data_IF_607464551798
#
_entry.id   IF_607464551798
#
_cell.length_a   1.000
_cell.length_b   1.000
_cell.length_c   1.000
_cell.angle_alpha   90.00
_cell.angle_beta   90.00
_cell.angle_gamma   90.00
#
_symmetry.space_group_name_H-M   'P 1'
#
loop_
_entity.id
_entity.type
_entity.pdbx_description
1 polymer ?
#
# COMPACT_ATOMS: atom_id res chain seq x y z
N UNK A 1 -47.82 -19.51 21.29
CA UNK A 1 -47.10 -18.87 20.62
C UNK A 1 -45.63 -19.18 19.68
N UNK A 2 -44.97 -18.93 19.14
CA UNK A 2 -44.01 -20.62 18.82
C UNK A 2 -42.92 -19.34 18.91
N UNK A 3 -41.52 -19.27 19.29
CA UNK A 3 -40.33 -18.74 19.65
C UNK A 3 -39.78 -18.92 18.06
N UNK A 4 -39.55 -17.73 17.51
CA UNK A 4 -38.61 -17.42 16.64
C UNK A 4 -37.33 -17.87 17.16
N UNK A 5 -36.20 -18.79 16.01
CA UNK A 5 -35.04 -18.73 16.63
C UNK A 5 -34.49 -18.18 15.21
N UNK A 6 -34.03 -17.76 15.06
CA UNK A 6 -33.35 -17.18 14.11
C UNK A 6 -31.85 -17.59 13.59
N UNK A 7 -31.66 -18.76 12.70
CA UNK A 7 -30.25 -19.45 12.63
C UNK A 7 -30.04 -18.84 11.70
N UNK A 8 -28.46 -17.99 12.01
CA UNK A 8 -27.22 -17.54 11.02
C UNK A 8 -27.30 -18.52 10.27
N UNK A 9 -27.58 -18.42 8.28
CA UNK A 9 -26.41 -19.27 7.66
C UNK A 9 -25.01 -18.85 7.36
N UNK A 10 -24.25 -19.12 8.04
CA UNK A 10 -23.05 -18.94 7.11
C UNK A 10 -23.03 -19.91 6.17
N UNK A 11 -22.33 -18.93 4.83
CA UNK A 11 -22.31 -19.56 3.88
C UNK A 11 -20.67 -19.83 4.11
N UNK A 12 -20.23 -20.54 4.19
CA UNK A 12 -18.99 -21.02 3.84
C UNK A 12 -18.73 -22.02 2.85
N UNK A 13 -17.93 -21.26 1.22
CA UNK A 13 -18.18 -21.87 0.07
C UNK A 13 -16.74 -22.42 0.29
N UNK A 14 -16.52 -23.53 0.65
CA UNK A 14 -15.59 -24.25 0.63
C UNK A 14 -15.15 -24.55 -0.83
N UNK A 15 -15.59 -24.90 -1.59
CA UNK A 15 -16.31 -25.76 -2.93
C UNK A 15 -15.66 -25.04 -4.20
N UNK A 16 -15.19 -23.53 -4.55
CA UNK A 16 -14.96 -23.32 -5.71
C UNK A 16 -13.64 -23.63 -6.10
N UNK A 17 -13.68 -24.11 -7.32
CA UNK A 17 -12.46 -24.54 -8.14
C UNK A 17 -12.21 -22.65 -8.42
N UNK A 18 -10.34 -22.60 -8.26
CA UNK A 18 -9.70 -21.98 -8.20
C UNK A 18 -10.01 -21.56 -9.69
N UNK A 19 -10.94 -20.32 -9.78
CA UNK A 19 -10.47 -19.17 -11.33
C UNK A 19 -9.82 -18.62 -11.53
N UNK A 20 -9.29 -18.19 -12.40
CA UNK A 20 -8.29 -17.73 -12.91
C UNK A 20 -7.44 -16.22 -11.92
N UNK A 21 -8.48 -15.82 -10.92
CA UNK A 21 -8.48 -14.96 -10.01
C UNK A 21 -7.87 -15.43 -8.71
N UNK A 22 -7.38 -16.99 -8.73
CA UNK A 22 -7.23 -17.44 -7.74
C UNK A 22 -5.07 -17.34 -7.87
N UNK A 23 -5.00 -17.10 -8.93
CA UNK A 23 -3.55 -17.54 -9.51
C UNK A 23 -2.75 -16.41 -8.83
N UNK A 24 -3.80 -14.85 -8.66
CA UNK A 24 -2.73 -13.97 -7.72
C UNK A 24 -3.56 -13.56 -6.50
N UNK A 25 -3.02 -14.01 -5.41
CA UNK A 25 -3.63 -13.34 -3.91
C UNK A 25 -3.57 -12.21 -4.00
N UNK A 26 -4.68 -11.15 -4.32
CA UNK A 26 -4.35 -9.71 -3.79
C UNK A 26 -4.07 -9.80 -2.70
N UNK A 27 -3.14 -9.12 -2.13
CA UNK A 27 -2.84 -8.62 -0.72
C UNK A 27 -3.60 -7.21 -0.66
N UNK A 28 -3.85 -7.35 0.48
CA UNK A 28 -4.62 -6.10 1.03
C UNK A 28 -4.06 -4.92 2.55
N UNK A 29 -3.66 -3.83 2.75
CA UNK A 29 -3.31 -3.23 3.19
C UNK A 29 -4.04 -1.91 3.78
N UNK A 30 -3.41 -1.50 5.48
CA UNK A 30 -4.24 -0.48 5.81
C UNK A 30 -3.45 0.16 6.00
N UNK A 31 -3.69 1.45 6.83
CA UNK A 31 -2.82 2.61 7.64
C UNK A 31 -3.30 2.05 8.55
N UNK A 32 -2.40 2.37 9.94
CA UNK A 32 -2.01 2.32 11.25
C UNK A 32 -3.71 2.97 12.23
N UNK A 33 -4.04 3.39 11.59
CA UNK A 33 -5.33 3.84 12.22
C UNK A 33 -6.11 2.68 12.16
N UNK A 34 -5.94 1.89 10.68
CA UNK A 34 -6.99 0.82 10.42
C UNK A 34 -8.18 0.94 9.06
N UNK A 35 -7.68 2.26 8.13
CA UNK A 35 -8.06 2.42 7.32
C UNK A 35 -7.75 2.29 5.43
N UNK A 36 -8.38 1.77 4.80
CA UNK A 36 -8.02 1.27 3.70
C UNK A 36 -7.17 1.73 2.96
N UNK A 37 -6.02 1.60 2.58
CA UNK A 37 -5.13 2.48 1.82
C UNK A 37 -4.47 1.38 0.72
N UNK A 38 -3.92 0.23 0.03
CA UNK A 38 -3.67 -0.48 -0.72
C UNK A 38 -4.00 -1.53 -0.56
N UNK A 39 -4.45 -1.92 -2.28
CA UNK A 39 -4.21 -3.67 -2.61
C UNK A 39 -3.43 -3.58 -3.80
N UNK A 40 -2.77 -4.77 -3.45
CA UNK A 40 -1.65 -5.25 -4.57
C UNK A 40 -1.43 -6.83 -4.86
N UNK A 41 -0.77 -6.50 -6.00
CA UNK A 41 -0.88 -8.05 -6.54
C UNK A 41 0.20 -9.08 -5.76
N UNK A 42 1.29 -8.58 -5.10
CA UNK A 42 2.37 -8.86 -5.01
C UNK A 42 2.94 -8.56 -3.31
N UNK A 43 3.26 -9.01 -2.23
CA UNK A 43 3.82 -8.53 -1.03
C UNK A 43 4.83 -7.73 -0.94
N UNK A 44 4.27 -6.03 -0.39
CA UNK A 44 4.93 -5.27 -0.34
C UNK A 44 6.62 -5.86 0.70
N UNK A 45 7.07 -6.87 1.10
CA UNK A 45 8.58 -7.45 2.27
C UNK A 45 8.74 -8.01 0.82
N UNK A 46 8.36 -8.64 -0.54
CA UNK A 46 8.97 -9.13 -1.32
C UNK A 46 9.57 -8.09 -2.86
N UNK A 47 9.55 -6.79 -2.55
CA UNK A 47 9.44 -5.61 -2.90
C UNK A 47 10.53 -4.95 -3.01
N UNK A 48 12.08 -4.19 -3.98
CA UNK A 48 13.07 -3.92 -4.20
C UNK A 48 12.44 -2.57 -2.87
N UNK A 49 13.67 -2.10 -2.01
CA UNK A 49 13.65 -0.61 -1.59
C UNK A 49 14.88 -0.14 -1.69
N UNK A 50 14.42 1.50 -1.83
CA UNK A 50 15.58 2.45 -2.10
C UNK A 50 16.11 2.26 -0.66
N UNK A 51 17.58 2.59 -1.60
CA UNK A 51 18.57 3.05 -0.42
C UNK A 51 18.86 4.11 0.15
N UNK A 52 17.98 5.51 0.09
CA UNK A 52 18.19 6.22 0.68
C UNK A 52 17.37 6.83 1.88
N UNK A 53 16.21 6.01 1.55
CA UNK A 53 14.97 5.91 2.64
C UNK A 53 13.98 4.82 3.19
N UNK A 54 14.78 3.72 2.32
CA UNK A 54 13.95 2.33 2.88
C UNK A 54 12.58 2.48 2.40
N UNK A 55 12.13 3.15 1.10
CA UNK A 55 10.86 2.85 1.15
C UNK A 55 10.70 1.86 0.04
N UNK A 56 9.51 1.47 -0.27
CA UNK A 56 9.23 0.03 -1.03
C UNK A 56 8.56 0.78 -1.95
N UNK A 57 9.51 0.44 -3.03
CA UNK A 57 9.33 0.85 -4.71
C UNK A 57 8.27 -0.10 -5.37
N UNK A 58 7.23 0.71 -5.46
CA UNK A 58 5.91 -0.38 -6.75
C UNK A 58 6.44 0.65 -7.99
N UNK A 59 6.73 -0.33 -9.00
CA UNK A 59 6.72 0.12 -10.19
C UNK A 59 4.80 0.26 -10.59
N UNK A 60 4.45 1.41 -11.32
CA UNK A 60 2.83 1.87 -11.51
C UNK A 60 3.37 1.70 -13.67
N UNK A 61 4.29 1.77 -13.61
CA UNK A 61 4.22 1.83 -15.57
C UNK A 61 5.30 0.61 -16.01
N UNK A 62 4.81 0.29 -16.98
CA UNK A 62 5.19 -0.66 -17.88
C UNK A 62 7.09 -0.06 -18.58
N UNK A 63 7.75 -0.92 -18.71
CA UNK A 63 8.86 -0.94 -19.34
C UNK A 63 9.29 -1.81 -19.80
N UNK A 64 10.44 -1.77 -21.37
CA UNK A 64 10.82 -3.00 -21.96
C UNK A 64 11.12 -3.71 -21.48
N UNK A 65 11.71 -4.05 -19.99
CA UNK A 65 12.05 -5.24 -18.91
C UNK A 65 10.72 -5.69 -18.33
N UNK A 66 10.30 -5.12 -17.78
CA UNK A 66 9.42 -5.27 -16.55
C UNK A 66 8.06 -4.75 -16.55
N UNK A 67 6.91 -5.55 -16.35
CA UNK A 67 5.23 -4.78 -16.43
C UNK A 67 5.05 -3.99 -14.97
N UNK A 68 4.53 -3.04 -15.18
CA UNK A 68 4.29 -2.59 -14.04
C UNK A 68 2.83 -3.69 -12.88
N UNK A 69 3.30 -3.34 -11.62
CA UNK A 69 2.16 -3.82 -10.91
C UNK A 69 0.36 -3.59 -10.55
N UNK A 70 -0.02 -4.48 -10.72
CA UNK A 70 -1.33 -4.79 -10.22
C UNK A 70 -2.09 -3.95 -9.07
N UNK A 71 -2.11 -2.80 -8.95
CA UNK A 71 -2.32 -2.27 -7.49
C UNK A 71 -3.56 -1.21 -7.52
N UNK A 72 -4.03 -0.53 -6.42
CA UNK A 72 -4.89 0.12 -6.27
C UNK A 72 -4.47 1.14 -5.18
N UNK A 73 -4.24 2.71 -5.28
CA UNK A 73 -3.96 3.26 -3.91
C UNK A 73 -4.85 4.06 -3.79
N UNK A 74 -5.36 4.17 -2.13
CA UNK A 74 -6.73 5.00 -1.99
C UNK A 74 -6.26 5.80 -0.50
N UNK A 75 -5.04 6.71 -0.98
CA UNK A 75 -4.59 8.24 -0.70
C UNK A 75 -4.74 9.53 -0.94
N UNK A 76 -4.95 10.68 -0.35
CA UNK A 76 -4.83 11.86 -0.58
C UNK A 76 -4.15 12.42 -1.61
N UNK A 77 -3.54 13.01 -2.00
CA UNK A 77 -2.51 14.00 -2.28
C UNK A 77 -2.49 14.93 -1.42
N UNK A 78 -1.43 15.02 -0.88
CA UNK A 78 -0.97 15.95 -0.07
C UNK A 78 -0.31 17.14 -0.75
N UNK A 79 0.43 18.32 0.26
CA UNK A 79 1.48 19.07 -0.76
C UNK A 79 2.94 18.83 -1.59
N UNK A 80 2.91 19.11 -2.50
CA UNK A 80 4.41 18.75 -2.52
C UNK A 80 5.49 19.38 -2.12
N UNK A 81 6.14 18.89 -1.94
CA UNK A 81 7.85 19.25 -0.91
C UNK A 81 9.16 19.27 -1.63
N UNK A 82 9.99 20.13 -1.17
CA UNK A 82 11.16 19.60 -2.30
C UNK A 82 12.36 19.43 -0.80
N UNK A 83 12.70 18.65 -1.02
CA UNK A 83 13.55 17.57 -0.07
C UNK A 83 15.29 17.84 -0.28
N UNK A 84 16.00 18.63 0.42
CA UNK A 84 17.15 18.86 0.09
C UNK A 84 17.80 17.09 0.17
N UNK A 85 19.08 16.50 -0.37
CA UNK A 85 19.68 15.65 -0.22
C UNK A 85 21.21 15.16 -0.12
N UNK A 86 22.08 14.60 -0.10
CA UNK A 86 23.55 14.60 -0.16
C UNK A 86 23.67 14.85 -1.85
N UNK A 87 22.96 14.19 -2.41
CA UNK A 87 23.27 14.43 -3.91
C UNK A 87 22.32 15.26 -5.02
N UNK A 88 21.58 15.93 -3.93
CA UNK A 88 21.04 17.46 -4.87
C UNK A 88 19.29 17.81 -4.13
N UNK A 89 18.53 17.93 -5.10
CA UNK A 89 17.47 18.43 -4.45
C UNK A 89 16.40 16.85 -5.14
N UNK A 90 15.15 17.07 -4.30
CA UNK A 90 14.45 15.90 -4.76
C UNK A 90 12.89 16.33 -4.82
N UNK A 91 12.17 16.76 -5.78
CA UNK A 91 10.43 16.98 -5.28
C UNK A 91 9.60 15.76 -4.81
N UNK A 92 8.55 15.80 -4.34
CA UNK A 92 8.18 14.62 -3.99
C UNK A 92 7.00 15.11 -3.57
N UNK A 93 5.94 14.76 -4.51
CA UNK A 93 4.25 14.73 -4.63
C UNK A 93 3.56 13.46 -3.42
N UNK A 94 3.24 14.37 -2.47
CA UNK A 94 2.86 13.09 -1.28
C UNK A 94 1.46 12.42 -1.39
N UNK A 95 1.53 11.23 -0.53
CA UNK A 95 0.36 10.35 -0.49
C UNK A 95 0.05 10.52 1.01
N UNK A 96 -1.05 10.95 1.43
CA UNK A 96 -1.73 10.59 2.94
C UNK A 96 -2.30 9.85 3.08
N UNK A 97 -3.08 9.47 4.05
CA UNK A 97 -4.34 8.31 4.92
C UNK A 97 -4.96 9.47 4.62
N UNK A 98 -6.32 9.27 4.08
CA UNK A 98 -7.65 9.76 4.11
C UNK A 98 -8.10 10.29 5.27
N UNK A 99 -7.80 9.20 6.22
CA UNK A 99 -8.71 9.53 7.38
C UNK A 99 -7.99 10.25 8.60
N UNK A 100 -6.90 9.90 8.99
CA UNK A 100 -5.93 10.21 9.71
C UNK A 100 -4.62 10.88 9.21
N UNK A 101 -4.81 11.53 8.19
CA UNK A 101 -3.66 12.75 7.34
C UNK A 101 -2.18 11.84 7.29
N UNK A 102 -1.83 10.75 7.97
CA UNK A 102 -0.47 10.09 8.09
C UNK A 102 -0.25 9.59 6.99
N UNK A 103 1.43 10.19 6.67
CA UNK A 103 1.88 9.66 5.06
C UNK A 103 2.29 8.58 5.10
N UNK A 104 1.72 8.35 3.75
CA UNK A 104 1.73 6.69 3.24
C UNK A 104 2.90 6.46 1.82
N UNK A 105 3.41 7.34 1.55
CA UNK A 105 4.19 7.55 0.15
C UNK A 105 4.62 9.18 -0.66
N UNK A 106 4.83 8.59 -1.75
CA UNK A 106 5.58 9.76 -2.94
C UNK A 106 5.63 9.39 -3.97
N UNK A 107 5.19 10.10 -4.78
CA UNK A 107 6.28 9.43 -6.53
C UNK A 107 6.56 11.34 -6.66
N UNK A 108 7.50 11.18 -7.78
CA UNK A 108 8.39 12.20 -8.19
C UNK A 108 7.78 13.04 -9.62
N UNK A 109 6.72 12.84 -9.44
CA UNK A 109 5.77 13.69 -10.63
C UNK A 109 4.90 13.83 -10.18
N UNK A 110 3.78 14.67 -10.75
CA UNK A 110 2.60 15.79 -10.12
C UNK A 110 1.59 14.83 -10.45
N UNK A 111 0.57 14.97 -10.15
CA UNK A 111 -0.81 14.18 -9.98
C UNK A 111 -1.52 13.75 -11.33
N UNK A 112 -2.22 13.27 -11.85
CA UNK A 112 -2.70 12.11 -11.06
C UNK A 112 -1.43 11.12 -10.64
N UNK A 113 -2.04 10.12 -9.63
CA UNK A 113 -1.17 8.70 -9.03
C UNK A 113 -0.87 7.81 -10.36
N UNK A 114 0.52 7.40 -10.17
CA UNK A 114 0.60 6.31 -11.08
C UNK A 114 1.42 7.09 -12.63
N UNK A 115 1.22 8.84 -12.53
CA UNK A 115 1.72 9.28 -13.24
C UNK A 115 3.58 9.39 -13.29
N UNK A 116 4.35 8.53 -12.36
CA UNK A 116 5.66 8.58 -12.09
C UNK A 116 5.89 6.89 -12.71
N UNK A 117 7.02 6.15 -12.81
CA UNK A 117 7.58 4.86 -13.45
C UNK A 117 7.28 4.35 -12.12
N UNK A 118 7.26 4.75 -10.49
CA UNK A 118 7.15 4.10 -9.44
C UNK A 118 6.46 4.90 -8.73
N UNK A 119 6.48 4.17 -7.25
CA UNK A 119 5.57 5.02 -6.69
C UNK A 119 5.85 4.18 -4.92
N UNK A 120 6.49 5.44 -4.24
CA UNK A 120 7.04 4.58 -2.87
C UNK A 120 6.38 4.50 -1.68
N UNK A 121 6.25 3.81 -1.72
CA UNK A 121 5.36 3.48 0.01
C UNK A 121 6.34 3.89 1.14
N UNK A 122 6.29 4.29 2.31
CA UNK A 122 7.27 4.34 3.60
C UNK A 122 7.09 3.10 4.04
N UNK A 123 8.59 2.72 4.88
CA UNK A 123 8.10 1.50 5.88
C UNK A 123 7.47 1.99 6.69
N UNK A 124 6.89 0.67 7.13
CA UNK A 124 5.82 1.66 8.71
C UNK A 124 4.58 1.94 8.33
N UNK A 125 4.38 2.32 7.43
CA UNK A 125 3.19 3.00 7.24
C UNK A 125 2.09 2.64 6.99
N UNK A 126 1.82 1.36 6.34
CA UNK A 126 1.33 0.10 6.41
C UNK A 126 1.30 -1.51 6.98
N UNK A 127 -0.12 -1.92 7.15
CA UNK A 127 -0.01 -3.22 7.71
C UNK A 127 -1.32 -4.01 6.86
N UNK A 128 -0.92 -5.20 7.32
CA UNK A 128 -1.60 -6.61 6.21
C UNK A 128 -2.79 -6.53 7.76
N UNK A 129 -2.71 -6.39 8.95
CA UNK A 129 -3.60 -6.77 9.82
C UNK A 129 -4.60 -5.07 10.38
N UNK A 130 -5.85 -5.21 10.15
CA UNK A 130 -6.21 -3.63 10.70
C UNK A 130 -5.93 -3.34 12.08
N UNK A 131 -5.66 -2.30 12.43
CA UNK A 131 -5.39 -2.09 13.80
C UNK A 131 -4.22 -2.56 14.58
N UNK A 132 -3.41 -3.01 14.16
CA UNK A 132 -2.17 -3.77 14.46
C UNK A 132 -1.22 -2.51 13.82
N UNK A 133 0.15 -2.15 14.56
CA UNK A 133 1.13 -1.91 14.31
C UNK A 133 2.02 -2.98 13.50
N UNK A 134 2.54 -2.66 12.22
CA UNK A 134 3.82 -3.77 11.71
C UNK A 134 4.67 -4.20 12.99
N UNK A 135 5.44 -5.42 12.56
CA UNK A 135 6.25 -5.62 13.42
C UNK A 135 7.68 -4.34 13.13
N UNK A 136 8.03 -4.27 11.94
CA UNK A 136 9.01 -3.30 11.43
C UNK A 136 8.46 -1.80 11.54
N UNK A 137 7.28 -1.14 12.77
CA UNK A 137 7.16 -0.11 12.46
C UNK A 137 8.52 0.62 13.47
N UNK A 138 8.88 0.52 13.84
CA UNK A 138 9.91 1.43 15.06
C UNK A 138 11.34 1.17 14.72
N UNK A 139 11.54 -0.02 13.87
CA UNK A 139 12.68 -0.01 13.13
C UNK A 139 14.18 0.83 12.46
N UNK A 140 13.25 2.39 12.51
CA UNK A 140 14.08 4.00 12.33
C UNK A 140 14.38 4.19 12.74
N UNK A 141 14.24 3.88 14.49
CA UNK A 141 14.71 4.95 15.47
C UNK A 141 16.06 4.54 16.30
N UNK A 142 16.59 3.72 15.86
CA UNK A 142 18.30 3.35 16.77
C UNK A 142 19.50 4.33 15.80
N UNK A 143 19.38 5.05 14.83
CA UNK A 143 20.29 5.83 14.13
C UNK A 143 20.36 7.31 14.53
#
# INVERSE_FOLDING_TARGET
>A
MPKVVSRSAVSASTDAHPTASSAAALRVYYCLCGEFILVIDKSLSSLPRRQTDNAIIVRSQDSNDQKARVFKLNAKYADPILLERKDGHERQYRFNCPRCTLLIGYQHTPPPAKSSPFIYILSGALTQMQGQLPQDAFDGENN
#
